data_IF_587766970013
#
_entry.id   IF_587766970013
#
_cell.length_a   1.000
_cell.length_b   1.000
_cell.length_c   1.000
_cell.angle_alpha   90.00
_cell.angle_beta   90.00
_cell.angle_gamma   90.00
#
_symmetry.space_group_name_H-M   'P 1'
#
loop_
_entity.id
_entity.type
_entity.pdbx_description
1 polymer ?
#
# COMPACT_ATOMS: atom_id res chain seq x y z
N UNK A 1 -10.31 -10.63 15.84
CA UNK A 1 -10.94 -10.37 15.34
C UNK A 1 -10.32 -9.89 14.08
N UNK A 2 -10.69 -10.43 13.41
CA UNK A 2 -9.91 -9.94 12.64
C UNK A 2 -10.74 -8.94 12.03
N UNK A 3 -10.48 -8.45 10.56
CA UNK A 3 -11.66 -7.13 10.19
C UNK A 3 -10.90 -6.27 11.15
N UNK A 4 -9.58 -6.04 11.25
CA UNK A 4 -8.85 -5.24 12.27
C UNK A 4 -8.01 -4.59 11.61
N UNK A 5 -7.99 -4.91 9.82
CA UNK A 5 -7.73 -3.99 9.01
C UNK A 5 -7.75 -3.25 8.61
N UNK A 6 -7.36 -1.91 8.49
CA UNK A 6 -7.55 -0.53 7.42
C UNK A 6 -7.38 -0.89 6.44
N UNK A 7 -8.46 -0.79 6.13
CA UNK A 7 -8.73 -0.73 4.26
C UNK A 7 -8.39 0.09 3.27
N UNK A 8 -7.67 0.06 2.24
CA UNK A 8 -7.61 1.34 1.68
C UNK A 8 -7.49 0.68 -0.12
N UNK A 9 -8.02 1.42 -1.00
CA UNK A 9 -8.08 0.81 -2.21
C UNK A 9 -7.29 2.85 -3.11
N UNK A 10 -6.36 1.98 -4.18
CA UNK A 10 -6.22 2.89 -4.79
C UNK A 10 -6.32 2.39 -6.04
N UNK A 11 -6.57 3.90 -7.48
CA UNK A 11 -6.73 3.43 -8.51
C UNK A 11 -6.56 4.68 -9.63
N UNK A 12 -6.48 4.15 -10.70
CA UNK A 12 -5.88 5.20 -12.03
C UNK A 12 -4.23 5.26 -11.39
N UNK A 13 -3.73 6.55 -12.14
CA UNK A 13 -2.19 6.92 -11.83
C UNK A 13 -1.70 7.05 -10.61
N UNK A 14 -1.04 6.61 -9.89
CA UNK A 14 -0.15 6.61 -8.31
C UNK A 14 1.41 7.04 -8.60
N UNK A 15 0.79 8.81 -9.11
CA UNK A 15 2.57 8.94 -9.09
C UNK A 15 2.35 10.34 -8.25
N UNK A 16 3.40 11.42 -8.97
CA UNK A 16 3.66 12.58 -7.99
C UNK A 16 2.48 13.56 -7.56
N UNK A 17 1.32 13.40 -8.74
CA UNK A 17 0.19 14.53 -8.70
C UNK A 17 -0.91 13.90 -7.53
N UNK A 18 -0.65 12.57 -7.53
CA UNK A 18 -1.63 11.99 -6.23
C UNK A 18 -0.74 12.15 -4.65
N UNK A 19 0.57 12.61 -4.56
CA UNK A 19 1.27 12.75 -3.45
C UNK A 19 0.30 13.05 -2.14
N UNK A 20 -0.48 13.98 -2.56
CA UNK A 20 -1.12 14.99 -1.27
C UNK A 20 -2.62 13.66 -0.90
N UNK A 21 -3.14 12.55 -1.68
CA UNK A 21 -3.90 11.83 -1.72
C UNK A 21 -3.57 10.96 -0.50
N UNK A 22 -2.16 10.33 -0.78
CA UNK A 22 -1.61 9.00 -0.38
C UNK A 22 -1.15 9.61 0.92
N UNK A 23 -0.86 11.04 1.06
CA UNK A 23 -0.34 11.49 2.28
C UNK A 23 -1.22 11.49 3.55
N UNK A 24 -2.31 11.55 3.04
CA UNK A 24 -3.39 11.81 3.74
C UNK A 24 -4.09 10.23 3.94
N UNK A 25 -3.97 9.46 3.51
CA UNK A 25 -4.55 7.99 3.79
C UNK A 25 -3.32 7.56 4.83
N UNK A 26 -2.07 8.08 4.32
CA UNK A 26 -1.28 7.22 5.23
C UNK A 26 -1.29 8.07 6.62
N UNK A 27 -1.72 9.20 6.10
CA UNK A 27 -2.02 9.47 8.41
C UNK A 27 -2.87 8.84 8.58
N UNK A 28 -3.99 8.58 7.27
CA UNK A 28 -5.53 8.15 8.51
C UNK A 28 -5.30 6.57 8.81
N UNK A 29 -4.69 6.05 8.41
CA UNK A 29 -4.03 4.69 8.89
C UNK A 29 -3.17 5.03 9.92
N UNK A 30 -2.19 5.81 10.17
CA UNK A 30 -1.35 6.31 11.10
C UNK A 30 -2.21 5.96 12.55
N UNK A 31 -3.52 7.13 11.92
CA UNK A 31 -4.33 8.00 13.37
C UNK A 31 -5.08 6.41 13.48
N UNK A 32 -5.44 5.90 12.67
CA UNK A 32 -6.81 4.37 12.73
C UNK A 32 -6.30 3.70 14.63
N UNK A 33 -4.86 3.72 15.04
CA UNK A 33 -4.40 2.47 15.54
C UNK A 33 -4.52 1.36 15.11
N UNK A 34 -4.98 0.96 13.80
CA UNK A 34 -4.66 -0.32 13.70
C UNK A 34 -3.41 -1.31 13.14
N UNK A 35 -3.02 -2.37 13.45
CA UNK A 35 -1.87 -2.66 13.34
C UNK A 35 -1.52 -3.33 11.68
N UNK A 36 -2.75 -3.52 11.03
CA UNK A 36 -2.34 -4.22 9.64
C UNK A 36 -3.22 -3.16 8.71
N UNK A 37 -2.68 -3.35 7.38
CA UNK A 37 -3.86 -2.56 6.79
C UNK A 37 -3.98 -3.48 5.06
N UNK A 38 -4.81 -3.54 4.04
CA UNK A 38 -4.77 -4.00 2.88
C UNK A 38 -5.30 -3.00 2.14
N UNK A 39 -3.89 -2.95 0.81
CA UNK A 39 -4.45 -2.25 0.17
C UNK A 39 -4.86 -2.97 -0.78
N UNK A 40 -6.23 -2.92 -2.02
CA UNK A 40 -6.22 -3.15 -3.17
C UNK A 40 -5.97 -2.19 -4.11
N UNK A 41 -4.74 -2.76 -5.05
CA UNK A 41 -4.32 -2.60 -5.97
C UNK A 41 -4.89 -2.85 -7.71
N UNK A 42 -5.65 -3.38 -7.53
CA UNK A 42 -6.88 -4.27 -8.87
C UNK A 42 -6.82 -2.88 -10.30
N UNK A 43 -7.04 -1.62 -10.05
CA UNK A 43 -7.58 -0.89 -10.30
C UNK A 43 -6.65 0.47 -10.98
N UNK A 44 -5.41 0.36 -10.38
CA UNK A 44 -4.08 1.12 -10.89
C UNK A 44 -3.32 0.45 -11.86
N UNK A 45 -3.52 1.75 -12.83
CA UNK A 45 -2.78 1.85 -14.27
C UNK A 45 -1.66 1.94 -13.91
N UNK A 46 -1.39 2.49 -13.55
CA UNK A 46 0.24 3.53 -13.83
C UNK A 46 0.65 3.67 -12.06
N UNK A 47 1.88 3.46 -11.53
CA UNK A 47 2.57 3.55 -10.33
C UNK A 47 4.07 3.87 -10.65
N UNK A 48 4.94 4.89 -9.56
CA UNK A 48 5.96 5.37 -9.29
C UNK A 48 6.73 5.16 -7.95
N UNK A 49 7.59 5.84 -8.00
CA UNK A 49 7.98 5.38 -6.59
C UNK A 49 7.21 6.19 -5.34
N UNK A 50 6.56 7.55 -6.14
CA UNK A 50 5.92 8.14 -5.09
C UNK A 50 4.68 7.54 -4.36
N UNK A 51 4.15 5.85 -5.57
CA UNK A 51 2.90 5.04 -4.69
C UNK A 51 3.56 4.21 -3.95
N UNK A 52 5.34 3.45 -4.85
CA UNK A 52 5.90 2.71 -3.67
C UNK A 52 6.14 3.48 -2.50
N UNK A 53 6.45 4.16 -2.30
CA UNK A 53 7.45 5.08 -1.06
C UNK A 53 6.23 4.93 0.00
N UNK A 54 4.46 5.10 -0.57
CA UNK A 54 3.44 5.76 0.20
C UNK A 54 3.52 4.36 0.77
N UNK A 55 3.71 2.66 0.15
CA UNK A 55 3.39 1.54 0.59
C UNK A 55 4.08 1.18 1.37
N UNK A 56 5.39 1.47 1.08
CA UNK A 56 6.59 1.37 2.66
C UNK A 56 6.47 2.14 3.63
N UNK A 57 5.98 3.11 3.36
CA UNK A 57 5.57 3.49 4.79
C UNK A 57 4.63 3.30 5.71
N UNK A 58 3.40 2.74 5.05
CA UNK A 58 2.40 2.07 5.42
C UNK A 58 3.05 0.37 6.53
N UNK A 59 3.90 0.35 5.55
CA UNK A 59 4.60 -1.00 6.06
C UNK A 59 5.51 -0.98 7.13
N UNK A 60 6.05 0.21 7.55
CA UNK A 60 7.11 1.01 8.56
C UNK A 60 5.89 0.94 9.94
N UNK A 61 4.55 1.44 9.74
CA UNK A 61 4.04 1.74 10.59
C UNK A 61 3.54 0.63 10.92
N UNK A 62 2.70 -0.43 10.26
CA UNK A 62 2.46 -1.61 10.59
C UNK A 62 3.38 -2.38 11.39
N UNK A 63 4.47 -2.14 11.08
CA UNK A 63 5.69 -3.28 11.84
C UNK A 63 5.65 -2.79 12.96
N UNK A 64 5.99 -1.20 13.25
CA UNK A 64 6.20 -0.85 14.48
C UNK A 64 4.93 -1.25 15.78
N UNK A 65 3.50 -1.65 14.98
CA UNK A 65 2.66 -2.19 15.85
C UNK A 65 2.54 -3.42 15.79
N UNK A 66 3.71 -4.57 15.10
CA UNK A 66 3.30 -5.86 15.40
C UNK A 66 2.43 -6.58 14.30
N UNK A 67 2.34 -5.42 13.34
CA UNK A 67 1.37 -5.89 12.19
C UNK A 67 2.01 -5.90 11.00
N UNK A 68 1.06 -6.08 9.63
CA UNK A 68 1.61 -6.52 8.09
C UNK A 68 0.67 -5.63 6.96
N UNK A 69 1.43 -5.34 6.30
CA UNK A 69 0.28 -4.55 4.74
C UNK A 69 0.41 -5.77 3.90
N UNK A 70 -0.76 -5.84 3.38
CA UNK A 70 -1.19 -6.93 2.49
C UNK A 70 -1.71 -6.00 1.44
N UNK A 71 -1.01 -6.40 -0.13
CA UNK A 71 -1.42 -5.87 -1.06
C UNK A 71 -2.64 -6.80 -1.77
N UNK A 72 -3.43 -6.58 -2.08
CA UNK A 72 -4.60 -7.14 -2.47
C UNK A 72 -4.94 -7.06 -3.91
N UNK A 73 -4.76 -7.92 -4.79
CA UNK A 73 -5.01 -8.09 -6.11
C UNK A 73 -3.92 -7.01 -7.07
N UNK A 74 -2.71 -6.55 -6.80
CA UNK A 74 -2.07 -5.96 -7.15
C UNK A 74 -1.67 -5.84 -9.15
N UNK A 75 -2.27 -4.70 -9.92
CA UNK A 75 -2.25 -5.00 -11.34
C UNK A 75 -1.08 -4.91 -11.82
N UNK A 76 -1.06 -5.44 -12.69
CA UNK A 76 0.47 -5.56 -13.85
C UNK A 76 1.03 -4.60 -13.88
N UNK A 77 0.86 -3.13 -13.72
CA UNK A 77 2.05 -2.26 -13.38
C UNK A 77 2.51 -2.56 -12.27
N UNK A 78 1.55 -2.63 -10.94
CA UNK A 78 1.88 -2.70 -9.55
C UNK A 78 3.34 -4.40 -9.57
N UNK A 79 2.83 -5.23 -10.16
CA UNK A 79 3.37 -6.08 -9.40
C UNK A 79 4.91 -6.00 -10.71
N UNK A 80 4.88 -4.93 -11.21
CA UNK A 80 6.35 -5.03 -12.44
C UNK A 80 6.91 -4.43 -11.56
N UNK A 81 6.39 -3.18 -10.53
CA UNK A 81 7.47 -1.99 -10.37
C UNK A 81 7.75 -3.10 -8.92
N UNK A 82 6.84 -3.59 -8.39
CA UNK A 82 7.60 -4.35 -7.09
C UNK A 82 8.51 -5.06 -7.54
N UNK A 83 8.70 -5.60 -8.31
CA UNK A 83 9.64 -6.42 -9.33
C UNK A 83 10.85 -6.01 -9.47
N UNK A 84 10.60 -4.77 -10.22
CA UNK A 84 11.89 -3.99 -10.71
C UNK A 84 12.78 -3.35 -9.37
N UNK A 85 12.20 -3.22 -8.33
CA UNK A 85 12.95 -2.44 -7.50
C UNK A 85 12.93 -3.47 -6.08
N UNK A 86 12.58 -4.62 -6.29
CA UNK A 86 12.87 -6.10 -5.42
C UNK A 86 11.94 -5.56 -4.30
N UNK A 87 11.28 -5.03 -4.09
CA UNK A 87 10.43 -4.64 -3.08
C UNK A 87 9.00 -6.11 -3.36
N UNK A 88 9.21 -7.16 -4.18
CA UNK A 88 8.49 -7.99 -4.13
C UNK A 88 7.54 -9.24 -3.48
N UNK A 89 9.36 -9.29 -2.67
CA UNK A 89 9.39 -10.25 -1.33
C UNK A 89 8.93 -9.44 -0.15
N UNK A 90 8.62 -7.99 -0.05
CA UNK A 90 8.82 -7.67 1.44
C UNK A 90 7.45 -7.77 1.57
N UNK A 91 6.81 -7.22 0.63
CA UNK A 91 4.55 -7.18 1.01
C UNK A 91 4.28 -8.61 0.81
N UNK A 92 2.80 -8.86 2.02
CA UNK A 92 2.38 -10.06 1.90
C UNK A 92 1.37 -9.75 0.69
N UNK A 93 0.99 -10.62 -0.25
CA UNK A 93 0.53 -10.65 -1.73
C UNK A 93 -0.92 -11.27 -1.72
N UNK A 94 -1.78 -10.97 -1.91
CA UNK A 94 -3.24 -11.82 -2.21
C UNK A 94 -3.56 -11.26 -3.41
N UNK A 95 -4.27 -12.29 -3.73
CA UNK A 95 -4.68 -12.11 -5.07
C UNK A 95 -6.50 -12.14 -5.51
#
# INVERSE_FOLDING_TARGET
>A
MDGQDYEIALSGEVDIAFGDELRTLGEAFAQSGRSGAVVDLAGVTFMDSTGLNFLIGLRRVARERGGSVTLRRPSPACRRLLQVSAFDHVFDVSD
#
